data_IF_961236989616
#
_entry.id   IF_961236989616
#
_cell.length_a   1.000
_cell.length_b   1.000
_cell.length_c   1.000
_cell.angle_alpha   90.00
_cell.angle_beta   90.00
_cell.angle_gamma   90.00
#
_symmetry.space_group_name_H-M   'P 1'
#
loop_
_entity.id
_entity.type
_entity.pdbx_description
1 polymer ?
#
# COMPACT_ATOMS: atom_id res chain seq x y z
N UNK A 1 -10.37 -20.89 -85.92
CA UNK A 1 -10.24 -21.86 -84.97
C UNK A 1 -9.82 -21.47 -84.42
N UNK A 2 -11.04 -20.93 -83.07
CA UNK A 2 -10.45 -20.27 -82.27
C UNK A 2 -10.42 -20.93 -80.89
N UNK A 3 -9.17 -20.89 -79.53
CA UNK A 3 -8.99 -21.57 -78.98
C UNK A 3 -8.68 -20.73 -77.83
N UNK A 4 -10.38 -20.78 -77.08
CA UNK A 4 -10.58 -19.51 -75.62
C UNK A 4 -9.76 -20.29 -73.92
N UNK A 5 -8.67 -19.48 -73.99
CA UNK A 5 -8.17 -19.81 -72.65
C UNK A 5 -8.26 -19.09 -71.84
N UNK A 6 -9.49 -19.56 -70.80
CA UNK A 6 -10.35 -19.40 -69.35
C UNK A 6 -8.81 -19.26 -68.50
N UNK A 7 -8.51 -18.49 -67.76
CA UNK A 7 -7.40 -18.18 -66.97
C UNK A 7 -8.49 -17.89 -65.74
N UNK A 8 -8.22 -18.78 -65.09
CA UNK A 8 -8.25 -19.11 -63.52
C UNK A 8 -7.38 -18.23 -62.33
N UNK A 9 -7.86 -17.49 -61.77
CA UNK A 9 -7.34 -15.78 -60.85
C UNK A 9 -7.86 -17.15 -59.62
N UNK A 10 -6.69 -17.48 -59.00
CA UNK A 10 -6.83 -18.09 -57.76
C UNK A 10 -6.55 -17.06 -56.82
N UNK A 11 -7.24 -16.70 -56.15
CA UNK A 11 -7.41 -15.51 -54.87
C UNK A 11 -7.18 -16.39 -53.76
N UNK A 12 -5.59 -16.18 -53.46
CA UNK A 12 -5.44 -16.66 -52.28
C UNK A 12 -5.80 -15.70 -51.06
N UNK A 13 -6.53 -15.85 -50.58
CA UNK A 13 -6.85 -15.02 -48.77
C UNK A 13 -6.26 -15.45 -47.94
N UNK A 14 -5.22 -14.87 -48.03
CA UNK A 14 -4.30 -14.99 -46.54
C UNK A 14 -4.93 -14.59 -45.28
N UNK A 15 -5.31 -15.45 -44.72
CA UNK A 15 -5.79 -15.64 -43.40
C UNK A 15 -4.53 -15.26 -42.15
N UNK A 16 -4.60 -13.96 -42.68
CA UNK A 16 -3.55 -13.32 -40.95
C UNK A 16 -4.40 -13.92 -39.92
N UNK A 17 -4.02 -14.45 -39.11
CA UNK A 17 -4.90 -15.25 -37.77
C UNK A 17 -3.79 -13.81 -36.99
N UNK A 18 -4.43 -12.20 -36.67
CA UNK A 18 -3.99 -11.94 -35.08
C UNK A 18 -4.38 -12.61 -34.05
N UNK A 19 -3.01 -13.05 -34.11
CA UNK A 19 -2.85 -13.77 -32.38
C UNK A 19 -2.64 -12.79 -31.50
N UNK A 20 -4.23 -12.42 -31.24
CA UNK A 20 -3.60 -11.37 -30.19
C UNK A 20 -3.33 -12.02 -28.84
N UNK A 21 -2.36 -11.66 -28.99
CA UNK A 21 -1.49 -11.99 -27.50
C UNK A 21 -2.29 -11.23 -26.28
N UNK A 22 -3.15 -11.69 -25.98
CA UNK A 22 -3.73 -11.43 -24.38
C UNK A 22 -2.32 -11.18 -23.10
N UNK A 23 -1.73 -9.71 -23.61
CA UNK A 23 -0.73 -9.60 -22.41
C UNK A 23 -1.22 -9.33 -21.16
N UNK A 24 -1.17 -10.24 -20.71
CA UNK A 24 -1.41 -10.57 -19.14
C UNK A 24 -0.39 -9.24 -18.64
N UNK A 25 -0.92 -8.00 -18.66
CA UNK A 25 -0.72 -6.79 -18.09
C UNK A 25 -1.07 -6.66 -16.42
N UNK A 26 -1.54 -7.15 -15.75
CA UNK A 26 -1.83 -7.09 -14.60
C UNK A 26 -0.94 -7.63 -13.77
N UNK A 27 0.18 -8.53 -13.73
CA UNK A 27 0.65 -9.03 -12.84
C UNK A 27 2.19 -8.48 -12.17
N UNK A 28 3.02 -7.68 -12.92
CA UNK A 28 4.09 -6.87 -12.62
C UNK A 28 3.89 -5.70 -12.37
N UNK A 29 4.60 -5.94 -11.18
CA UNK A 29 5.35 -4.71 -10.87
C UNK A 29 6.52 -3.36 -11.68
N UNK A 30 6.24 -2.00 -11.48
CA UNK A 30 6.90 -1.34 -12.24
C UNK A 30 7.16 -0.65 -11.96
N UNK A 31 8.39 -0.15 -12.04
CA UNK A 31 9.41 1.43 -11.06
C UNK A 31 8.73 2.67 -11.84
N UNK A 32 8.24 3.35 -11.00
CA UNK A 32 7.89 4.79 -11.79
C UNK A 32 8.28 5.68 -11.24
N UNK A 33 9.21 5.95 -10.06
CA UNK A 33 9.80 6.74 -9.07
C UNK A 33 10.99 6.68 -8.63
N UNK A 34 11.57 7.21 -8.17
CA UNK A 34 12.77 7.62 -6.98
C UNK A 34 12.99 8.37 -6.50
N UNK A 35 12.50 8.45 -5.13
CA UNK A 35 13.33 9.56 -4.03
C UNK A 35 14.28 9.34 -2.67
N UNK A 36 14.97 10.50 -2.57
CA UNK A 36 15.67 10.14 -0.92
C UNK A 36 14.52 10.34 -0.24
N UNK A 37 14.65 9.43 1.26
CA UNK A 37 14.13 9.25 2.08
C UNK A 37 14.25 10.10 3.37
N UNK A 38 15.27 11.26 2.89
CA UNK A 38 14.84 12.29 3.81
C UNK A 38 14.60 13.24 2.60
N UNK A 39 14.27 14.51 2.73
CA UNK A 39 14.02 15.56 1.70
C UNK A 39 15.48 16.81 1.63
N UNK A 40 16.29 16.33 2.46
CA UNK A 40 17.99 17.02 2.01
C UNK A 40 18.69 15.60 1.05
N UNK A 41 19.25 16.34 0.48
CA UNK A 41 20.22 16.12 -0.71
C UNK A 41 21.18 14.59 -0.42
N UNK A 42 21.61 14.43 0.72
CA UNK A 42 22.24 13.36 1.37
C UNK A 42 21.94 12.25 1.95
N UNK A 43 20.53 12.12 1.62
CA UNK A 43 19.92 10.67 2.51
C UNK A 43 20.49 9.73 1.91
N UNK A 44 21.43 8.85 2.67
CA UNK A 44 21.90 7.60 2.05
C UNK A 44 20.98 6.45 1.70
N UNK A 45 19.46 6.78 1.91
CA UNK A 45 18.93 5.61 1.32
C UNK A 45 17.83 6.41 0.69
N UNK A 46 16.91 5.65 -0.15
CA UNK A 46 16.07 6.07 -1.41
C UNK A 46 14.35 5.82 -1.06
N UNK A 47 13.76 5.81 -1.43
CA UNK A 47 12.50 5.13 -1.94
C UNK A 47 12.33 4.30 -2.94
N UNK A 48 12.19 3.80 -3.41
CA UNK A 48 11.73 3.15 -4.85
C UNK A 48 10.28 2.92 -4.98
N UNK A 49 9.67 3.54 -5.74
CA UNK A 49 7.85 3.79 -6.17
C UNK A 49 8.00 2.84 -7.17
N UNK A 50 6.82 1.96 -6.89
CA UNK A 50 6.21 0.73 -7.84
C UNK A 50 4.57 0.84 -8.31
N UNK A 51 4.54 0.71 -9.30
CA UNK A 51 3.05 0.68 -9.63
C UNK A 51 2.72 -0.67 -10.49
N UNK A 52 1.18 -1.43 -10.01
CA UNK A 52 0.86 -2.18 -10.82
C UNK A 52 -0.24 -1.94 -11.09
N UNK A 53 -0.82 -2.01 -12.35
CA UNK A 53 -1.97 -2.09 -12.92
C UNK A 53 -3.29 -3.26 -12.66
N UNK A 54 -4.15 -2.92 -12.10
CA UNK A 54 -5.36 -3.80 -11.88
C UNK A 54 -6.24 -4.01 -13.32
N UNK A 55 -6.24 -5.04 -14.10
CA UNK A 55 -7.09 -5.09 -15.09
C UNK A 55 -8.85 -5.20 -14.86
N UNK A 56 -9.34 -5.09 -13.19
CA UNK A 56 -10.48 -5.58 -13.06
C UNK A 56 -10.96 -4.02 -12.45
N UNK A 57 -9.87 -3.76 -12.05
CA UNK A 57 -9.99 -2.34 -11.15
C UNK A 57 -9.68 -0.90 -11.81
N UNK A 58 -9.76 -0.05 -12.08
CA UNK A 58 -9.72 1.36 -12.49
C UNK A 58 -8.69 1.85 -11.49
N UNK A 59 -8.64 1.22 -10.33
CA UNK A 59 -7.77 1.49 -9.09
C UNK A 59 -6.00 0.85 -9.32
N UNK A 60 -4.96 1.23 -9.38
CA UNK A 60 -3.83 1.04 -9.57
C UNK A 60 -3.36 0.74 -8.16
N UNK A 61 -2.52 -0.35 -7.92
CA UNK A 61 -1.84 -0.36 -6.52
C UNK A 61 -0.23 0.12 -6.65
N UNK A 62 -0.19 1.02 -5.32
CA UNK A 62 1.10 1.60 -5.41
C UNK A 62 2.21 1.02 -4.14
N UNK A 63 3.13 0.52 -4.62
CA UNK A 63 3.97 0.89 -3.47
C UNK A 63 5.25 1.48 -3.31
N UNK A 64 5.97 1.89 -2.05
CA UNK A 64 7.05 2.43 -1.60
C UNK A 64 7.90 1.34 -0.84
N UNK A 65 9.37 1.38 -1.58
CA UNK A 65 10.60 0.52 -1.02
C UNK A 65 11.36 1.08 -0.33
N UNK A 66 11.81 1.21 1.20
CA UNK A 66 13.44 1.79 1.57
C UNK A 66 13.96 1.15 2.52
N UNK A 67 14.95 1.51 2.69
CA UNK A 67 15.97 0.81 4.18
C UNK A 67 15.77 1.95 5.12
N UNK A 68 15.77 1.54 6.74
CA UNK A 68 15.51 2.79 7.47
C UNK A 68 16.32 2.63 8.39
N UNK A 69 17.14 3.55 8.78
CA UNK A 69 18.23 3.21 9.83
C UNK A 69 17.38 3.27 11.20
N UNK A 70 16.44 2.43 11.40
CA UNK A 70 15.75 1.88 12.13
C UNK A 70 15.69 0.77 12.88
N UNK A 71 15.38 0.20 14.06
CA UNK A 71 15.01 -1.36 14.49
C UNK A 71 13.63 -1.66 14.17
N UNK A 72 13.09 -2.69 13.66
CA UNK A 72 11.83 -3.52 12.76
C UNK A 72 10.74 -3.14 14.17
N UNK A 73 10.94 -3.30 15.42
CA UNK A 73 10.36 -3.41 17.04
C UNK A 73 9.98 -1.41 17.11
N UNK A 74 10.54 -0.82 16.74
CA UNK A 74 10.66 0.72 16.93
C UNK A 74 9.37 1.62 15.72
N UNK A 75 10.02 0.57 14.48
CA UNK A 75 8.79 1.06 13.28
C UNK A 75 7.59 0.21 13.68
N UNK A 76 7.41 -0.86 14.23
CA UNK A 76 6.32 -1.47 14.30
C UNK A 76 5.46 -0.50 15.54
N UNK A 77 5.87 -0.07 16.70
CA UNK A 77 5.42 0.52 17.32
C UNK A 77 4.44 1.88 16.94
N UNK A 78 5.28 2.36 16.22
CA UNK A 78 5.18 3.78 15.48
C UNK A 78 3.83 3.44 14.77
N UNK A 79 3.61 2.32 14.18
CA UNK A 79 2.74 1.97 13.29
C UNK A 79 1.53 1.67 14.18
N UNK A 80 1.62 1.52 15.54
CA UNK A 80 0.29 0.14 16.43
C UNK A 80 0.15 1.95 17.33
N UNK A 81 1.17 2.82 17.27
CA UNK A 81 0.59 3.81 18.25
C UNK A 81 -0.99 4.97 17.44
N UNK A 82 -1.35 4.32 18.26
CA UNK A 82 -2.82 5.61 17.63
C UNK A 82 -2.95 6.18 18.29
N UNK A 83 -2.00 6.99 19.36
CA UNK A 83 -2.89 8.53 19.80
C UNK A 83 -1.24 9.54 18.98
N UNK A 84 -0.45 9.07 18.83
CA UNK A 84 0.55 9.65 17.81
C UNK A 84 0.37 10.05 16.03
N UNK A 85 -0.42 8.77 15.80
CA UNK A 85 -0.55 8.77 14.08
C UNK A 85 -1.35 9.97 13.65
N UNK A 86 -1.97 10.57 14.37
CA UNK A 86 -2.84 11.92 13.83
C UNK A 86 -1.13 13.36 13.61
N UNK A 87 -0.06 12.91 14.21
CA UNK A 87 0.82 13.72 14.03
C UNK A 87 1.70 13.93 12.63
N UNK A 88 1.97 12.09 12.48
CA UNK A 88 2.23 12.06 11.28
C UNK A 88 1.96 11.73 9.99
N UNK A 89 0.77 10.94 9.95
CA UNK A 89 0.13 10.47 8.88
C UNK A 89 -1.08 11.80 8.21
N UNK A 90 -0.41 11.74 7.03
CA UNK A 90 -1.17 13.13 6.47
C UNK A 90 -2.49 12.61 6.45
N UNK A 91 -3.14 14.38 6.91
CA UNK A 91 -4.96 14.50 6.47
C UNK A 91 -5.80 13.75 7.79
N UNK A 92 -4.82 12.63 8.35
CA UNK A 92 -5.65 12.32 9.29
C UNK A 92 -5.85 13.28 10.43
N UNK A 93 -7.14 13.28 10.86
CA UNK A 93 -7.86 14.23 12.36
C UNK A 93 -8.20 13.35 12.94
N UNK A 94 -8.38 12.25 12.94
CA UNK A 94 -8.84 11.57 14.20
C UNK A 94 -8.32 9.93 13.96
N UNK A 95 -8.02 9.50 14.76
CA UNK A 95 -8.24 7.74 14.60
C UNK A 95 -8.61 7.23 16.23
N UNK A 96 -9.98 6.26 16.15
CA UNK A 96 -10.20 5.52 17.38
C UNK A 96 -10.35 3.91 17.68
N UNK A 97 -9.49 3.81 18.12
CA UNK A 97 -9.18 2.50 18.79
C UNK A 97 -10.78 1.83 19.17
N UNK A 98 -11.29 0.94 18.38
CA UNK A 98 -12.67 0.46 18.77
C UNK A 98 -12.33 -0.71 19.28
N UNK A 99 -11.54 -1.82 19.26
CA UNK A 99 -11.06 -3.28 19.11
C UNK A 99 -9.34 -3.28 19.42
N UNK A 100 -9.55 -4.13 20.53
CA UNK A 100 -7.54 -4.57 20.50
C UNK A 100 -7.77 -6.22 21.29
N UNK A 101 -7.25 -6.64 20.74
CA UNK A 101 -7.05 -8.02 20.52
C UNK A 101 -5.51 -8.19 20.46
N UNK A 102 -4.82 -8.48 21.59
CA UNK A 102 -3.12 -8.22 21.60
C UNK A 102 -2.31 -9.99 21.64
N UNK A 103 -3.53 -10.69 21.77
CA UNK A 103 -3.04 -12.19 21.97
C UNK A 103 -3.31 -12.40 20.37
N UNK A 104 -3.80 -11.99 19.22
CA UNK A 104 -4.09 -12.59 17.80
C UNK A 104 -3.42 -11.50 17.12
N UNK A 105 -3.08 -10.57 17.98
CA UNK A 105 -2.13 -8.92 16.47
C UNK A 105 -3.62 -8.45 15.92
N UNK A 106 -4.66 -8.18 16.30
CA UNK A 106 -5.49 -7.37 15.61
C UNK A 106 -6.53 -6.43 16.37
N UNK A 107 -6.75 -5.41 15.60
CA UNK A 107 -7.59 -4.49 16.23
C UNK A 107 -7.96 -3.77 15.15
N UNK A 108 -9.17 -3.02 15.49
CA UNK A 108 -10.05 -2.63 14.47
C UNK A 108 -10.09 -1.37 15.14
N UNK A 109 -9.85 -0.13 14.19
CA UNK A 109 -10.01 1.62 14.17
C UNK A 109 -10.98 2.38 13.53
N UNK A 110 -11.78 3.33 13.82
CA UNK A 110 -12.39 4.18 13.23
C UNK A 110 -11.17 5.40 12.91
N UNK A 111 -11.53 5.85 11.25
CA UNK A 111 -10.20 6.82 10.87
C UNK A 111 -11.15 8.29 10.59
N UNK A 112 -10.80 9.31 10.40
CA UNK A 112 -11.67 10.47 9.56
C UNK A 112 -10.31 11.20 9.23
N UNK A 113 -9.98 11.39 8.11
CA UNK A 113 -9.25 11.93 7.34
C UNK A 113 -9.71 13.19 6.40
N UNK A 114 -9.39 14.77 6.89
CA UNK A 114 -10.03 15.93 6.25
C UNK A 114 -8.97 16.10 5.29
N UNK A 115 -10.37 15.90 4.05
CA UNK A 115 -10.07 16.41 2.51
C UNK A 115 -10.15 18.34 2.41
N UNK A 116 -9.20 18.87 1.61
CA UNK A 116 -9.61 20.33 1.85
C UNK A 116 -10.98 20.31 0.56
N UNK A 117 -11.83 21.30 1.12
CA UNK A 117 -12.58 21.68 0.09
C UNK A 117 -12.28 21.95 -1.76
N UNK A 118 -12.97 21.52 -2.46
CA UNK A 118 -14.44 20.75 -2.51
C UNK A 118 -14.75 19.37 -2.00
N UNK A 119 -13.77 18.65 -1.68
CA UNK A 119 -13.85 17.47 -1.54
C UNK A 119 -14.57 17.16 -0.29
N UNK A 120 -15.58 16.22 0.09
CA UNK A 120 -16.06 15.98 1.08
C UNK A 120 -14.88 14.76 2.05
N UNK A 121 -15.07 14.95 3.51
CA UNK A 121 -14.04 14.36 4.49
C UNK A 121 -14.37 13.13 4.09
N UNK A 122 -12.82 11.85 4.00
CA UNK A 122 -12.89 10.43 4.50
C UNK A 122 -13.40 10.01 5.91
N UNK A 123 -14.21 9.14 5.77
CA UNK A 123 -13.85 8.07 7.01
C UNK A 123 -13.27 6.50 6.66
N UNK A 124 -13.13 5.71 7.34
CA UNK A 124 -12.55 4.52 7.25
C UNK A 124 -12.94 3.65 8.73
N UNK A 125 -13.67 2.24 8.61
CA UNK A 125 -13.48 1.74 9.96
C UNK A 125 -12.38 0.42 9.32
N UNK A 126 -11.54 0.17 9.72
CA UNK A 126 -10.22 -0.59 9.41
C UNK A 126 -9.88 -1.66 10.32
N UNK A 127 -9.59 -3.07 9.88
CA UNK A 127 -9.51 -3.90 10.52
C UNK A 127 -8.03 -4.35 10.48
N UNK A 128 -6.90 -4.08 11.39
CA UNK A 128 -4.82 -4.17 11.28
C UNK A 128 -5.24 -5.86 12.13
N UNK A 129 -4.23 -6.24 11.48
CA UNK A 129 -3.30 -7.63 12.16
C UNK A 129 -2.03 -7.54 11.91
N UNK A 130 -1.04 -7.72 12.40
CA UNK A 130 0.06 -8.29 12.59
C UNK A 130 0.55 -9.71 12.69
N UNK A 131 1.38 -10.01 11.59
CA UNK A 131 1.79 -11.09 11.19
C UNK A 131 3.48 -11.72 10.97
N UNK A 132 3.79 -12.65 12.13
CA UNK A 132 5.39 -12.75 12.60
C UNK A 132 5.67 -13.99 11.64
N UNK A 133 6.55 -13.48 10.33
CA UNK A 133 6.97 -15.03 9.66
C UNK A 133 8.71 -15.35 10.34
N UNK A 134 7.58 -17.09 10.34
CA UNK A 134 8.91 -17.64 10.71
C UNK A 134 9.95 -18.08 9.99
N UNK A 135 9.33 -18.36 8.75
CA UNK A 135 10.07 -19.52 8.02
C UNK A 135 10.47 -18.76 6.55
N UNK A 136 11.13 -17.09 7.28
CA UNK A 136 11.76 -15.91 6.02
C UNK A 136 13.59 -16.51 6.26
N UNK A 137 14.01 -15.96 5.26
CA UNK A 137 15.31 -15.76 5.47
C UNK A 137 15.48 -14.71 6.37
N UNK A 138 14.99 -13.73 6.51
CA UNK A 138 15.43 -12.55 7.13
C UNK A 138 14.03 -12.43 8.17
N UNK A 139 14.15 -12.67 9.59
CA UNK A 139 13.24 -11.94 10.62
C UNK A 139 12.02 -10.68 10.07
N UNK A 140 10.87 -11.07 9.99
CA UNK A 140 9.77 -10.15 9.44
C UNK A 140 8.45 -10.22 9.56
N UNK A 141 7.98 -8.87 9.72
CA UNK A 141 6.33 -9.00 10.37
C UNK A 141 5.94 -7.72 9.30
N UNK A 142 4.49 -8.38 8.91
CA UNK A 142 3.57 -7.94 7.95
C UNK A 142 1.98 -7.42 8.92
N UNK A 143 1.97 -6.30 8.77
CA UNK A 143 1.24 -5.45 9.15
C UNK A 143 -0.19 -5.24 8.18
N UNK A 144 -0.99 -5.90 8.17
CA UNK A 144 -2.36 -6.09 7.22
C UNK A 144 -3.37 -5.20 7.61
N UNK A 145 -4.09 -4.70 6.72
CA UNK A 145 -5.06 -3.40 7.03
C UNK A 145 -5.80 -3.55 5.78
N UNK A 146 -7.24 -3.64 6.36
CA UNK A 146 -8.08 -3.17 5.39
C UNK A 146 -9.64 -2.31 5.52
N UNK A 147 -10.05 -2.54 5.13
CA UNK A 147 -11.97 -1.71 5.29
C UNK A 147 -12.48 -2.79 6.24
N UNK A 148 -13.60 -2.98 7.00
CA UNK A 148 -14.55 -4.22 7.67
C UNK A 148 -16.08 -2.97 7.49
N UNK A 149 -16.78 -3.58 7.26
CA UNK A 149 -18.34 -2.59 8.29
C UNK A 149 -18.62 -3.47 9.25
N UNK A 150 -18.85 -2.20 9.68
CA UNK A 150 -19.72 -2.79 11.14
C UNK A 150 -21.08 -1.66 11.33
N UNK A 151 -21.79 -2.74 12.03
CA UNK A 151 -23.41 -1.43 11.68
C UNK A 151 -23.55 -0.79 13.12
N UNK A 152 -22.58 -1.02 14.06
CA UNK A 152 -22.27 -0.43 15.41
C UNK A 152 -21.14 1.36 14.98
N UNK A 153 -21.07 0.95 13.72
CA UNK A 153 -20.16 2.32 13.43
C UNK A 153 -21.14 2.85 11.93
N UNK A 154 -22.08 3.69 12.32
CA UNK A 154 -22.59 4.34 11.40
C UNK A 154 -22.15 5.04 10.39
N UNK A 155 -22.77 5.13 9.39
CA UNK A 155 -22.05 6.52 8.24
C UNK A 155 -22.40 8.11 8.95
N UNK A 156 -21.31 8.57 8.76
CA UNK A 156 -21.64 10.24 9.31
C UNK A 156 -21.99 11.72 8.39
N UNK A 157 -23.11 11.37 8.68
CA UNK A 157 -23.40 13.17 7.43
C UNK A 157 -22.04 14.12 7.46
N UNK A 158 -22.02 14.66 5.97
CA UNK A 158 -21.19 15.56 5.49
C UNK A 158 -19.36 14.42 4.97
N UNK A 159 -19.42 13.40 5.47
CA UNK A 159 -18.34 12.44 5.17
C UNK A 159 -19.04 11.27 4.29
N UNK A 160 -17.62 10.71 3.55
CA UNK A 160 -17.92 9.40 2.56
C UNK A 160 -17.09 8.44 3.41
N UNK A 161 -17.87 7.49 3.57
CA UNK A 161 -17.57 5.96 4.00
C UNK A 161 -16.31 5.65 2.77
N UNK A 162 -15.08 5.76 3.08
CA UNK A 162 -14.23 4.93 1.74
C UNK A 162 -13.87 3.34 2.04
N UNK A 163 -13.36 2.81 1.55
CA UNK A 163 -13.02 1.28 1.00
C UNK A 163 -11.05 1.37 0.68
N UNK A 164 -10.75 1.29 1.71
CA UNK A 164 -9.08 0.46 1.97
C UNK A 164 -9.05 -1.17 1.67
N UNK A 165 -9.31 -1.78 0.20
CA UNK A 165 -9.06 -2.85 -0.09
C UNK A 165 -7.80 -3.38 0.50
N UNK A 166 -6.83 -2.67 0.45
CA UNK A 166 -5.40 -3.25 0.75
C UNK A 166 -4.31 -1.70 1.42
N UNK A 167 -3.29 -2.20 2.26
CA UNK A 167 -2.82 -1.27 2.86
C UNK A 167 -1.49 -2.30 3.84
N UNK A 168 -0.53 -2.85 3.49
CA UNK A 168 0.21 -3.70 4.06
C UNK A 168 1.59 -2.63 4.15
N UNK A 169 2.10 -2.82 5.26
CA UNK A 169 3.82 -2.66 5.29
C UNK A 169 4.47 -3.84 5.92
N UNK A 170 5.15 -4.45 5.08
CA UNK A 170 6.26 -5.41 5.20
C UNK A 170 7.35 -4.73 6.08
N UNK A 171 7.83 -5.50 6.97
CA UNK A 171 9.03 -4.90 7.56
C UNK A 171 9.92 -5.79 7.55
N UNK A 172 11.23 -5.99 7.11
CA UNK A 172 12.83 -7.07 7.12
C UNK A 172 13.85 -6.66 8.09
N UNK A 173 13.92 -7.23 9.10
CA UNK A 173 15.04 -6.89 9.34
C UNK A 173 16.26 -7.26 8.71
N UNK A 174 17.16 -6.23 8.54
CA UNK A 174 18.27 -6.35 8.10
C UNK A 174 19.34 -6.40 8.99
N UNK A 175 19.38 -5.46 10.50
CA UNK A 175 20.44 -5.60 11.39
C UNK A 175 19.48 -5.20 12.52
N UNK A 176 20.30 -5.02 13.09
CA UNK A 176 19.63 -4.51 14.68
C UNK A 176 18.68 -3.14 14.15
N UNK A 177 19.94 -2.24 13.97
CA UNK A 177 19.00 -0.65 13.78
C UNK A 177 18.99 -0.67 12.17
N UNK A 178 18.64 -1.15 11.52
CA UNK A 178 17.95 -1.33 10.25
C UNK A 178 17.04 -2.07 9.63
N UNK A 179 15.79 -1.65 9.27
CA UNK A 179 14.84 -2.62 8.56
C UNK A 179 14.69 -2.04 7.15
N UNK A 180 14.09 -3.22 6.56
CA UNK A 180 13.63 -2.57 4.93
C UNK A 180 12.22 -2.67 5.31
N UNK A 181 11.67 -1.80 4.70
CA UNK A 181 10.04 -1.22 4.72
C UNK A 181 9.62 -1.28 3.40
N UNK A 182 8.59 -2.01 3.31
CA UNK A 182 7.58 -1.94 1.85
C UNK A 182 6.45 -1.62 2.39
N UNK A 183 5.96 -0.45 1.88
CA UNK A 183 4.36 -0.41 2.08
C UNK A 183 3.79 -0.33 0.67
N UNK A 184 2.46 -1.41 0.81
CA UNK A 184 1.65 -1.25 -0.50
C UNK A 184 0.14 -0.50 -0.20
N UNK A 185 -0.58 0.08 -0.98
CA UNK A 185 -2.19 0.65 -0.78
C UNK A 185 -2.56 0.19 -2.15
N UNK A 186 -3.83 -0.09 -1.93
CA UNK A 186 -4.89 -0.22 -2.76
C UNK A 186 -6.34 0.61 -1.97
N UNK A 187 -6.68 1.70 -2.57
CA UNK A 187 -7.51 2.41 -1.58
C UNK A 187 -8.68 2.99 -3.25
N UNK A 188 -9.74 2.67 -2.64
CA UNK A 188 -11.20 3.23 -3.31
C UNK A 188 -11.52 3.77 -2.20
N UNK A 189 -11.64 5.52 -2.73
CA UNK A 189 -12.18 6.72 -1.97
C UNK A 189 -13.12 7.07 -1.66
N UNK A 190 -14.35 6.21 -2.97
CA UNK A 190 -15.38 6.49 -3.39
C UNK A 190 -15.60 7.79 -3.40
N UNK A 191 -17.03 8.16 -4.03
CA UNK A 191 -17.39 9.75 -3.89
C UNK A 191 -17.07 10.25 -5.20
N UNK A 192 -17.58 11.19 -5.34
CA UNK A 192 -17.17 12.26 -6.77
C UNK A 192 -16.06 12.21 -7.12
N UNK A 193 -14.97 11.35 -7.01
CA UNK A 193 -13.52 11.55 -7.28
C UNK A 193 -13.18 11.17 -8.90
N UNK A 194 -12.70 11.78 -9.52
CA UNK A 194 -12.21 11.00 -11.21
C UNK A 194 -10.64 10.03 -10.76
N UNK A 195 -10.76 9.48 -11.27
CA UNK A 195 -9.94 8.10 -11.27
C UNK A 195 -8.67 8.86 -11.27
N UNK A 196 -8.25 9.63 -12.37
CA UNK A 196 -6.88 9.93 -12.05
C UNK A 196 -6.24 10.66 -11.52
N UNK A 197 -7.59 11.56 -10.30
CA UNK A 197 -6.87 12.15 -9.03
C UNK A 197 -6.61 11.26 -7.86
N UNK A 198 -7.50 10.22 -8.00
CA UNK A 198 -6.92 9.13 -7.30
C UNK A 198 -5.56 8.50 -7.35
N UNK A 199 -5.68 8.21 -8.51
CA UNK A 199 -4.55 7.35 -9.02
C UNK A 199 -2.85 8.72 -8.29
N UNK A 200 -3.08 10.05 -8.89
CA UNK A 200 -1.99 10.88 -8.16
C UNK A 200 -1.92 10.13 -6.80
N UNK A 201 -2.90 10.92 -5.94
CA UNK A 201 -2.80 11.26 -4.77
C UNK A 201 -2.18 9.36 -4.05
N UNK A 202 -2.79 8.24 -5.05
CA UNK A 202 -2.06 7.07 -4.32
C UNK A 202 -0.04 6.98 -4.75
N UNK A 203 0.16 7.26 -6.00
CA UNK A 203 1.59 7.59 -6.51
C UNK A 203 2.30 8.57 -5.65
N UNK A 204 2.04 9.28 -4.88
CA UNK A 204 3.10 10.09 -4.06
C UNK A 204 2.49 9.74 -2.16
N UNK A 205 1.32 8.46 -2.51
CA UNK A 205 1.41 8.11 -0.98
C UNK A 205 2.14 7.19 -0.01
N UNK A 206 2.99 6.41 -1.18
CA UNK A 206 4.47 5.63 -0.27
C UNK A 206 5.32 6.60 -0.12
N UNK A 207 5.58 7.45 -0.65
CA UNK A 207 6.35 8.43 -0.69
C UNK A 207 6.79 9.68 0.70
N UNK A 208 5.33 9.96 0.94
CA UNK A 208 5.28 10.71 1.86
C UNK A 208 5.13 10.17 3.46
N UNK A 209 4.50 8.59 3.26
CA UNK A 209 4.18 7.42 3.97
C UNK A 209 5.36 7.16 4.79
N UNK A 210 6.48 6.53 3.70
CA UNK A 210 7.53 6.69 4.41
C UNK A 210 8.73 7.42 5.19
N UNK A 211 8.58 8.96 4.32
CA UNK A 211 8.88 9.83 4.95
C UNK A 211 8.56 10.61 5.93
N UNK A 212 7.40 10.33 6.04
CA UNK A 212 6.91 10.79 7.66
C UNK A 212 6.81 9.56 8.65
N UNK A 213 6.78 8.17 8.42
CA UNK A 213 7.18 7.12 9.23
C UNK A 213 8.92 7.27 9.96
N UNK A 214 9.55 7.48 8.81
CA UNK A 214 10.63 7.61 9.46
C UNK A 214 11.23 8.36 10.37
N UNK A 215 10.30 9.71 9.61
CA UNK A 215 10.55 10.79 11.34
C UNK A 215 10.24 10.69 12.05
N UNK A 216 8.85 10.20 12.59
CA UNK A 216 8.26 9.88 13.47
C UNK A 216 9.47 8.95 14.50
N UNK A 217 9.15 7.82 13.36
CA UNK A 217 10.26 6.72 14.55
C UNK A 217 11.78 7.28 14.69
N UNK A 218 12.12 8.02 14.27
CA UNK A 218 13.39 8.54 15.00
C UNK A 218 13.39 9.80 15.94
N UNK A 219 12.13 10.01 16.72
CA UNK A 219 12.01 10.80 17.39
C UNK A 219 11.69 10.81 19.13
N UNK A 220 11.64 9.00 18.97
CA UNK A 220 11.42 8.23 20.38
C UNK A 220 11.65 7.11 20.52
N UNK A 221 12.46 6.50 21.37
CA UNK A 221 12.65 4.91 21.57
C UNK A 221 11.80 4.03 21.93
N UNK A 222 10.63 3.82 22.05
CA UNK A 222 9.34 3.10 22.65
C UNK A 222 9.72 1.76 21.48
N UNK A 223 9.53 0.88 21.78
CA UNK A 223 9.32 0.04 20.82
C UNK A 223 7.95 -1.19 21.01
N UNK A 224 7.56 -1.91 20.22
CA UNK A 224 6.75 -3.04 20.47
C UNK A 224 6.95 -4.27 21.30
N UNK A 225 6.95 -4.78 21.93
CA UNK A 225 7.80 -5.52 23.00
C UNK A 225 7.35 -6.93 22.40
N UNK A 226 5.73 -6.89 22.32
CA UNK A 226 5.33 -8.16 21.92
C UNK A 226 5.94 -8.86 20.57
N UNK A 227 5.96 -7.74 19.93
CA UNK A 227 6.39 -8.23 18.44
C UNK A 227 8.48 -8.12 18.62
N UNK A 228 8.72 -7.67 19.66
CA UNK A 228 10.37 -7.93 19.71
C UNK A 228 10.68 -9.62 19.76
N UNK A 229 9.71 -9.87 21.08
CA UNK A 229 9.81 -10.96 21.47
C UNK A 229 9.54 -12.25 20.51
N UNK A 230 8.70 -12.17 19.78
CA UNK A 230 8.08 -13.03 18.90
C UNK A 230 9.38 -13.34 17.47
N UNK A 231 9.92 -11.98 17.29
CA UNK A 231 10.55 -12.03 16.66
C UNK A 231 11.89 -12.76 16.66
N UNK A 232 12.53 -12.56 18.14
CA UNK A 232 13.25 -12.97 18.57
C UNK A 232 13.24 -14.60 18.62
N UNK A 233 12.14 -15.46 18.47
CA UNK A 233 11.78 -16.67 18.66
C UNK A 233 12.01 -17.10 17.60
N UNK A 234 12.58 -16.38 15.93
CA UNK A 234 12.11 -16.88 15.18
C UNK A 234 14.04 -16.94 14.47
N UNK A 235 15.29 -16.60 15.87
CA UNK A 235 16.55 -16.70 15.69
C UNK A 235 17.26 -17.86 16.11
N UNK A 236 16.52 -18.43 17.16
CA UNK A 236 17.23 -19.38 17.63
C UNK A 236 16.33 -20.67 16.86
#
# INVERSE_FOLDING_TARGET
MNINIKTYVVFFILIFALSACKTTSGTKWIEIDQEPLAENEKSEFTIIVEKKNSPEDEVNTYRGTTTMPISIERIAYVLDDTESKKEWVSRLKEETRLEENLSSYRSIAYQHYNLSWPVSDRDYVIESKWTVMKDMKLPTAILSIKSIIRDDVPEIEGRVRGQLDRLVYKLEKLKSNQTRVTVEIMVNPKGLLPNFMINLIQKEWPITTLRQLNAQALKGSAIHEKLKNDLKMVID
#
